data_IF_161383445995
#
_entry.id   IF_161383445995
#
_cell.length_a   1.000
_cell.length_b   1.000
_cell.length_c   1.000
_cell.angle_alpha   90.00
_cell.angle_beta   90.00
_cell.angle_gamma   90.00
#
_symmetry.space_group_name_H-M   'P 1'
#
loop_
_entity.id
_entity.type
_entity.pdbx_description
1 polymer ?
#
# COMPACT_ATOMS: atom_id res chain seq x y z
N UNK A 1 13.57 -0.17 -10.76
CA UNK A 1 12.58 -0.63 -9.61
C UNK A 1 11.96 0.70 -8.27
N UNK A 2 11.01 1.01 -9.28
CA UNK A 2 9.74 2.12 -8.46
C UNK A 2 9.46 1.46 -7.36
N UNK A 3 9.19 2.26 -6.77
CA UNK A 3 8.83 1.74 -5.35
C UNK A 3 6.99 2.88 -4.92
N UNK A 4 6.19 2.07 -4.71
CA UNK A 4 4.59 2.36 -4.72
C UNK A 4 4.46 2.59 -3.53
N UNK A 5 4.10 3.93 -2.42
CA UNK A 5 2.95 3.77 -1.47
C UNK A 5 1.57 3.63 -2.23
N UNK A 6 0.20 3.39 -1.45
CA UNK A 6 -1.15 3.38 -1.81
C UNK A 6 -2.01 4.24 -0.46
N UNK A 7 -2.23 5.25 -0.40
CA UNK A 7 -2.92 6.01 0.35
C UNK A 7 -4.28 5.65 0.01
N UNK A 8 -5.12 5.25 1.06
CA UNK A 8 -6.58 4.96 0.91
C UNK A 8 -6.83 3.12 0.69
N UNK A 9 -7.63 3.02 1.68
CA UNK A 9 -7.50 1.26 1.01
C UNK A 9 -9.09 1.19 1.04
N UNK A 10 -9.74 1.66 -0.13
CA UNK A 10 -11.00 1.61 -0.50
C UNK A 10 -10.89 0.76 -1.69
N UNK A 11 -12.38 0.37 -1.83
CA UNK A 11 -12.83 -0.80 -3.02
C UNK A 11 -11.67 -0.37 -4.35
N UNK A 12 -11.13 0.51 -4.90
CA UNK A 12 -10.56 0.85 -5.81
C UNK A 12 -8.67 0.25 -5.72
N UNK A 13 -8.50 0.23 -4.56
CA UNK A 13 -7.04 -0.13 -4.04
C UNK A 13 -6.72 -1.54 -4.70
N UNK A 14 -7.36 -2.27 -4.03
CA UNK A 14 -7.30 -4.01 -4.87
C UNK A 14 -7.07 -3.63 -6.30
N UNK A 15 -8.03 -2.99 -6.87
CA UNK A 15 -7.15 -3.43 -8.58
C UNK A 15 -5.89 -2.16 -8.79
N UNK A 16 -5.49 -1.21 -8.04
CA UNK A 16 -3.94 -0.89 -8.39
C UNK A 16 -3.15 -1.81 -8.10
N UNK A 17 -3.22 -2.71 -6.50
CA UNK A 17 -2.11 -3.47 -6.17
C UNK A 17 -2.32 -4.79 -7.15
N UNK A 18 -3.38 -5.23 -8.00
CA UNK A 18 -3.55 -6.40 -8.93
C UNK A 18 -2.68 -5.49 -10.20
N UNK A 19 -2.99 -4.45 -10.45
CA UNK A 19 -2.57 -3.54 -11.67
C UNK A 19 -0.87 -3.86 -11.49
N UNK A 20 -0.52 -3.40 -10.33
CA UNK A 20 1.48 -2.95 -10.06
C UNK A 20 1.91 -4.36 -10.18
N UNK A 21 1.36 -5.77 -9.79
CA UNK A 21 1.64 -7.03 -9.54
C UNK A 21 1.92 -7.54 -10.82
N UNK A 22 1.64 -7.18 -11.85
CA UNK A 22 1.74 -7.35 -13.28
C UNK A 22 2.67 -6.43 -14.20
N UNK A 23 3.74 -5.71 -13.19
CA UNK A 23 4.94 -5.05 -13.73
C UNK A 23 5.91 -5.19 -13.19
N UNK A 24 6.70 -5.67 -14.35
CA UNK A 24 8.19 -6.38 -13.52
C UNK A 24 9.41 -5.60 -12.68
N UNK A 25 8.50 -3.96 -12.84
CA UNK A 25 10.20 -3.28 -11.81
C UNK A 25 9.24 -2.05 -11.18
N UNK A 26 7.92 -2.50 -10.70
CA UNK A 26 7.35 -1.70 -9.73
C UNK A 26 7.15 -2.56 -8.43
N UNK A 27 7.21 -1.80 -7.29
CA UNK A 27 6.72 -2.92 -6.51
C UNK A 27 5.86 -1.89 -5.26
N UNK A 28 4.46 -2.18 -4.84
CA UNK A 28 3.94 -1.76 -3.38
C UNK A 28 4.78 -1.95 -2.13
N UNK A 29 5.18 -0.81 -1.57
CA UNK A 29 5.84 -1.18 -0.78
C UNK A 29 5.21 -0.73 0.96
N UNK A 30 4.68 0.10 0.59
CA UNK A 30 4.01 0.97 2.18
C UNK A 30 2.08 1.18 1.70
N UNK A 31 1.61 0.88 2.72
CA UNK A 31 0.08 1.04 2.49
C UNK A 31 -0.15 2.14 3.74
N UNK A 32 -1.15 3.19 3.78
CA UNK A 32 -1.63 4.15 4.48
C UNK A 32 -2.89 4.41 4.54
N UNK A 33 -3.69 4.04 5.97
CA UNK A 33 -5.63 4.50 5.62
C UNK A 33 -5.68 4.56 7.45
N UNK A 34 -7.10 5.32 7.70
CA UNK A 34 -7.32 5.25 8.94
C UNK A 34 -7.28 4.21 9.86
N UNK A 35 -8.35 2.92 9.13
CA UNK A 35 -9.03 1.39 9.74
C UNK A 35 -7.65 0.98 9.53
N UNK A 36 -6.91 0.37 10.78
CA UNK A 36 -5.93 -0.58 10.83
C UNK A 36 -6.40 -1.87 10.54
N UNK A 37 -7.40 -2.66 10.69
CA UNK A 37 -8.10 -4.08 10.08
C UNK A 37 -7.75 -3.79 8.04
N UNK A 38 -8.03 -2.79 7.45
CA UNK A 38 -7.62 -2.94 5.96
C UNK A 38 -5.89 -2.48 5.88
N UNK A 39 -5.55 -1.74 6.58
CA UNK A 39 -4.00 -1.93 6.50
C UNK A 39 -3.56 -3.42 6.47
N UNK A 40 -3.84 -4.16 7.84
CA UNK A 40 -3.31 -5.58 7.83
C UNK A 40 -3.94 -6.42 7.04
N UNK A 41 -5.22 -6.33 6.48
CA UNK A 41 -5.73 -7.11 5.06
C UNK A 41 -4.67 -6.71 3.84
N UNK A 42 -4.13 -5.53 3.52
CA UNK A 42 -3.44 -5.34 2.28
C UNK A 42 -2.09 -5.82 2.61
N UNK A 43 -1.35 -5.34 3.94
CA UNK A 43 -0.12 -5.58 3.85
C UNK A 43 -0.13 -7.66 4.12
N UNK A 44 -1.14 -8.36 4.75
CA UNK A 44 -1.01 -9.53 4.36
C UNK A 44 -0.93 -10.10 3.02
N UNK A 45 -2.45 -9.80 2.14
CA UNK A 45 -2.94 -10.03 0.80
C UNK A 45 -1.64 -9.60 -0.08
N UNK A 46 -0.58 -8.76 0.00
CA UNK A 46 0.08 -8.54 -1.04
C UNK A 46 1.97 -7.97 -0.46
N UNK A 47 1.86 -8.48 0.18
CA UNK A 47 3.23 -9.06 1.69
C UNK A 47 3.88 -7.40 1.14
N UNK A 48 3.11 -6.61 1.92
CA UNK A 48 3.75 -5.13 1.59
C UNK A 48 4.26 -4.46 3.58
N UNK A 49 5.55 -4.35 3.29
CA UNK A 49 6.00 -4.63 4.66
C UNK A 49 5.70 -3.28 5.76
N UNK A 50 4.71 -2.12 5.58
CA UNK A 50 4.71 -1.13 5.68
C UNK A 50 3.32 -0.34 5.74
N UNK A 51 2.74 -0.31 7.29
CA UNK A 51 1.69 0.05 6.96
C UNK A 51 1.42 1.29 8.00
N UNK A 52 0.61 2.59 7.17
CA UNK A 52 0.61 3.42 8.39
C UNK A 52 -0.92 4.35 8.75
N UNK A 53 -0.94 4.79 9.72
CA UNK A 53 -2.17 5.26 9.80
C UNK A 53 -2.91 6.57 9.87
N UNK A 54 -1.65 7.19 9.38
CA UNK A 54 -2.10 8.71 8.56
C UNK A 54 -1.30 8.60 7.12
N UNK A 55 -1.82 9.32 6.55
CA UNK A 55 -0.69 9.68 4.82
C UNK A 55 0.57 10.76 5.58
N UNK A 56 0.06 11.58 6.48
CA UNK A 56 1.41 11.95 6.89
C UNK A 56 2.55 11.30 6.93
N UNK A 57 1.90 10.10 7.99
CA UNK A 57 3.58 9.39 8.75
C UNK A 57 4.11 8.51 6.82
N UNK A 58 3.23 8.06 6.40
CA UNK A 58 3.93 7.73 4.94
C UNK A 58 4.49 8.65 3.88
N UNK A 59 4.38 9.70 3.96
CA UNK A 59 4.89 10.81 3.48
C UNK A 59 6.56 11.71 3.86
N UNK A 60 6.23 11.25 5.56
CA UNK A 60 7.50 11.22 6.28
C UNK A 60 8.40 10.26 6.11
N UNK A 61 8.19 9.09 5.62
CA UNK A 61 9.43 7.82 5.95
C UNK A 61 10.27 7.99 4.55
N UNK A 62 11.28 8.14 4.76
CA UNK A 62 12.34 8.39 4.24
C UNK A 62 12.76 7.48 2.75
#
# INVERSE_FOLDING_TARGET
MLNVGIIGLGGIANSHCRGIAELDDVKVVAVADLMEERRAEFMAEYDIPKGYETHTELLADP
#
